data_IF_925600986904
#
_entry.id   IF_925600986904
#
_cell.length_a   1.000
_cell.length_b   1.000
_cell.length_c   1.000
_cell.angle_alpha   90.00
_cell.angle_beta   90.00
_cell.angle_gamma   90.00
#
_symmetry.space_group_name_H-M   'P 1'
#
loop_
_entity.id
_entity.type
_entity.pdbx_description
1 polymer ?
#
# COMPACT_ATOMS: atom_id res chain seq x y z
N UNK A 1 -16.24 -7.64 -15.85
CA UNK A 1 -14.93 -8.76 -16.20
C UNK A 1 -13.57 -7.99 -16.61
N UNK A 2 -12.74 -8.02 -16.06
CA UNK A 2 -11.49 -7.68 -16.17
C UNK A 2 -10.92 -7.79 -17.39
N UNK A 3 -10.64 -6.79 -18.19
CA UNK A 3 -10.10 -7.02 -19.71
C UNK A 3 -8.33 -5.90 -19.62
N UNK A 4 -7.62 -6.66 -20.00
CA UNK A 4 -6.34 -6.23 -20.43
C UNK A 4 -6.06 -6.34 -22.02
N UNK A 5 -5.42 -4.95 -22.77
CA UNK A 5 -4.89 -4.30 -23.61
C UNK A 5 -3.36 -4.78 -23.48
N UNK A 6 -2.67 -4.85 -24.53
CA UNK A 6 -1.09 -4.40 -24.66
C UNK A 6 -0.91 -2.95 -24.12
N UNK A 7 -2.01 -2.42 -24.18
CA UNK A 7 -1.59 -0.99 -24.00
C UNK A 7 -2.01 -0.62 -22.20
N UNK A 8 -3.15 -1.58 -21.59
CA UNK A 8 -3.76 -1.35 -20.34
C UNK A 8 -2.57 -0.97 -19.17
N UNK A 9 -2.94 0.39 -18.57
CA UNK A 9 -1.75 0.67 -17.22
C UNK A 9 -2.21 -0.68 -16.00
N UNK A 10 -1.05 -0.88 -15.18
CA UNK A 10 -1.76 -1.44 -14.20
C UNK A 10 -1.15 -0.83 -13.18
N UNK A 11 -1.79 -0.52 -12.16
CA UNK A 11 -1.63 -0.23 -10.97
C UNK A 11 -2.26 -0.85 -9.67
N UNK A 12 -0.94 -0.71 -9.16
CA UNK A 12 -0.87 -1.86 -7.83
C UNK A 12 -0.88 -0.94 -6.71
N UNK A 13 -1.34 -0.81 -5.25
CA UNK A 13 -0.74 -0.91 -4.12
C UNK A 13 -0.02 -2.27 -3.86
N UNK A 14 0.51 -1.90 -2.44
CA UNK A 14 1.64 -2.69 -2.25
C UNK A 14 1.12 -3.60 -1.03
N UNK A 15 0.97 -2.72 0.14
CA UNK A 15 0.79 -3.33 1.34
C UNK A 15 -0.51 -3.65 1.74
N UNK A 16 -1.35 -5.26 1.64
CA UNK A 16 -2.32 -5.58 1.61
C UNK A 16 -2.96 -6.27 0.43
N UNK A 17 -1.83 -5.97 -1.08
CA UNK A 17 -2.20 -6.31 -2.57
C UNK A 17 -0.81 -7.47 -2.59
N UNK A 18 0.14 -6.97 -2.53
CA UNK A 18 1.35 -7.80 -2.89
C UNK A 18 2.09 -8.09 -1.46
N UNK A 19 2.68 -7.23 -0.47
CA UNK A 19 3.11 -7.45 0.52
C UNK A 19 2.32 -7.63 2.17
N UNK A 20 2.34 -8.48 2.75
CA UNK A 20 1.66 -9.01 3.84
C UNK A 20 1.60 -7.58 5.05
N UNK A 21 0.33 -7.38 5.61
CA UNK A 21 0.04 -6.22 6.35
C UNK A 21 0.69 -6.51 7.68
N UNK A 22 0.62 -7.67 8.27
CA UNK A 22 1.11 -8.41 9.50
C UNK A 22 2.34 -7.61 9.78
N UNK A 23 3.96 -7.39 9.44
CA UNK A 23 4.62 -6.64 9.25
C UNK A 23 4.56 -5.48 9.88
N UNK A 24 3.52 -4.24 8.67
CA UNK A 24 3.09 -3.27 9.38
C UNK A 24 2.30 -3.74 10.70
N UNK A 25 1.56 -3.95 10.93
CA UNK A 25 0.85 -4.11 11.86
C UNK A 25 1.67 -3.98 13.61
N UNK A 26 2.72 -4.91 13.13
CA UNK A 26 3.51 -5.21 15.11
C UNK A 26 4.53 -3.86 14.52
N UNK A 27 5.11 -3.45 13.53
CA UNK A 27 4.93 -1.89 14.04
C UNK A 27 4.49 -1.37 14.89
N UNK A 28 3.52 -0.85 14.84
CA UNK A 28 2.47 -0.03 15.08
C UNK A 28 1.62 -0.57 16.72
N UNK A 29 1.43 -1.63 16.80
CA UNK A 29 0.71 -2.16 17.60
C UNK A 29 2.36 -3.01 18.76
N UNK A 30 3.41 -3.54 18.44
CA UNK A 30 4.46 -3.64 19.14
C UNK A 30 5.54 -3.01 19.63
N UNK A 31 6.38 -2.87 18.43
CA UNK A 31 7.55 -2.19 17.73
C UNK A 31 8.01 -0.76 18.14
N UNK A 32 7.01 -0.19 18.31
CA UNK A 32 7.35 1.22 18.63
C UNK A 32 6.62 1.89 19.68
N UNK A 33 5.50 1.14 20.33
CA UNK A 33 5.29 1.19 21.22
C UNK A 33 5.67 0.92 23.05
N UNK A 34 6.45 -0.28 22.24
CA UNK A 34 7.35 -0.93 23.37
C UNK A 34 8.99 -0.31 23.38
N UNK A 35 9.24 0.31 22.21
CA UNK A 35 10.30 1.15 21.94
C UNK A 35 10.18 2.08 22.81
N UNK A 36 9.35 3.14 22.73
CA UNK A 36 8.61 4.20 23.36
C UNK A 36 8.74 4.18 24.74
N UNK A 37 7.81 3.17 24.99
CA UNK A 37 8.05 2.75 26.50
C UNK A 37 8.98 2.88 27.45
N UNK A 38 9.63 1.57 26.59
CA UNK A 38 11.24 1.71 27.33
C UNK A 38 12.01 2.21 27.62
N UNK A 39 12.02 3.60 26.38
CA UNK A 39 12.67 4.69 26.57
C UNK A 39 12.76 5.96 27.27
N UNK A 40 11.27 6.08 27.33
CA UNK A 40 10.72 6.78 28.12
C UNK A 40 10.83 6.58 29.81
N UNK A 41 11.03 5.37 29.99
CA UNK A 41 10.23 4.38 31.22
C UNK A 41 8.67 4.76 31.91
N UNK A 42 7.94 4.84 30.74
CA UNK A 42 6.66 5.01 30.85
C UNK A 42 5.94 3.34 30.80
N UNK A 43 4.57 3.19 31.10
CA UNK A 43 3.64 2.45 31.33
C UNK A 43 3.51 1.67 29.68
N UNK A 44 3.95 0.55 29.36
CA UNK A 44 3.17 0.23 27.55
C UNK A 44 1.93 0.54 27.36
N UNK A 45 1.09 0.19 28.03
CA UNK A 45 -0.32 -0.06 27.64
C UNK A 45 -0.79 1.80 27.57
N UNK A 46 -0.43 2.59 28.45
CA UNK A 46 -0.82 4.01 28.26
C UNK A 46 0.08 4.58 26.81
N UNK A 47 0.97 4.07 26.55
CA UNK A 47 1.51 4.37 25.42
C UNK A 47 0.77 3.91 24.11
N UNK A 48 0.42 2.39 24.57
CA UNK A 48 -0.08 2.23 22.69
C UNK A 48 -2.17 2.75 23.16
N UNK A 49 -2.38 3.26 23.85
CA UNK A 49 -3.52 4.26 24.23
C UNK A 49 -2.99 5.47 23.60
N UNK A 50 -1.85 6.05 23.82
CA UNK A 50 -1.78 7.92 23.64
C UNK A 50 -1.18 7.30 21.46
N UNK A 51 -0.30 6.54 21.22
CA UNK A 51 -0.12 6.42 19.90
C UNK A 51 -1.22 5.78 19.28
N UNK A 52 -2.55 4.99 19.69
CA UNK A 52 -3.85 4.67 19.00
C UNK A 52 -4.64 5.85 18.78
N UNK A 53 -4.48 6.94 19.74
CA UNK A 53 -5.38 7.88 19.64
C UNK A 53 -4.93 8.97 19.10
N UNK A 54 -3.54 8.94 18.70
CA UNK A 54 -2.94 9.78 17.27
C UNK A 54 -2.88 9.13 16.15
N UNK A 55 -2.71 7.75 16.04
CA UNK A 55 -3.60 7.42 14.79
C UNK A 55 -4.79 7.23 14.61
N UNK A 56 -5.74 7.56 15.31
CA UNK A 56 -7.61 7.55 14.78
C UNK A 56 -7.54 9.31 14.39
N UNK A 57 -6.68 9.97 15.12
CA UNK A 57 -6.84 11.51 14.76
C UNK A 57 -5.95 11.93 13.38
N UNK A 58 -4.96 11.20 12.66
CA UNK A 58 -4.32 11.20 11.40
C UNK A 58 -4.38 10.50 9.65
N UNK A 59 -5.40 9.67 10.72
CA UNK A 59 -5.85 8.54 9.61
C UNK A 59 -6.49 9.39 8.24
N UNK A 60 -6.36 9.11 7.31
CA UNK A 60 -6.61 9.24 6.23
C UNK A 60 -5.83 10.98 5.65
N UNK A 61 -4.60 11.31 6.50
CA UNK A 61 -4.04 12.48 6.20
C UNK A 61 -2.94 11.77 6.33
N UNK A 62 -1.63 13.00 5.42
CA UNK A 62 -0.16 12.21 4.76
C UNK A 62 0.53 11.78 6.55
N UNK A 63 0.41 12.53 7.75
CA UNK A 63 1.50 12.44 8.58
C UNK A 63 0.56 11.43 9.05
N UNK A 64 -0.55 10.49 9.07
CA UNK A 64 -0.44 9.17 9.32
C UNK A 64 0.45 8.11 8.65
N UNK A 65 0.87 8.22 7.15
CA UNK A 65 1.94 7.72 6.52
C UNK A 65 3.56 7.84 6.60
N UNK A 66 3.72 9.38 7.35
CA UNK A 66 4.89 9.68 7.51
C UNK A 66 5.93 9.65 8.78
N UNK A 67 6.70 8.77 8.73
CA UNK A 67 7.38 8.32 9.52
C UNK A 67 8.23 9.21 10.28
N UNK A 68 8.80 10.93 9.43
CA UNK A 68 9.24 11.47 10.07
C UNK A 68 8.25 12.47 11.14
N UNK A 69 6.92 12.56 10.64
CA UNK A 69 6.26 13.51 11.88
C UNK A 69 5.79 12.19 13.09
N UNK A 70 5.94 10.68 12.60
CA UNK A 70 6.00 10.30 14.06
C UNK A 70 7.42 9.76 15.01
N UNK A 71 8.90 10.13 14.13
CA UNK A 71 9.78 10.31 14.61
C UNK A 71 9.96 11.83 15.95
N UNK A 72 9.54 12.86 14.96
CA UNK A 72 9.17 14.11 15.64
C UNK A 72 8.37 13.76 16.92
N UNK A 73 6.90 13.63 16.71
CA UNK A 73 5.91 13.59 17.81
C UNK A 73 6.61 11.95 19.47
N UNK A 74 7.14 11.23 18.70
CA UNK A 74 7.41 10.07 19.81
C UNK A 74 9.02 10.55 20.36
N UNK A 75 10.41 10.83 19.69
CA UNK A 75 11.31 11.37 19.47
C UNK A 75 12.12 10.17 19.56
N UNK A 76 11.71 9.24 18.65
CA UNK A 76 12.21 8.38 18.48
C UNK A 76 12.98 8.17 16.60
N UNK A 77 13.76 6.98 16.36
CA UNK A 77 14.18 7.28 15.17
C UNK A 77 12.98 5.71 14.20
N UNK A 78 12.16 5.61 13.84
CA UNK A 78 10.94 4.82 13.29
C UNK A 78 11.80 3.61 12.51
N UNK A 79 12.67 4.11 11.86
CA UNK A 79 13.71 3.40 10.71
C UNK A 79 14.92 2.82 11.12
N UNK A 80 15.13 3.26 12.65
CA UNK A 80 16.19 2.04 13.44
C UNK A 80 15.30 1.11 13.90
N UNK A 81 14.08 1.53 14.44
CA UNK A 81 13.00 0.44 15.03
C UNK A 81 12.86 -0.68 13.87
N UNK A 82 12.67 -0.46 12.48
CA UNK A 82 12.08 -1.07 11.93
C UNK A 82 13.36 -2.02 11.54
N UNK A 83 14.37 -1.62 11.10
CA UNK A 83 15.86 -2.34 11.05
C UNK A 83 16.36 -3.27 11.65
N UNK A 84 16.33 -2.96 13.47
CA UNK A 84 17.01 -3.60 14.55
C UNK A 84 15.53 -5.39 14.45
N UNK A 85 14.81 -5.27 13.60
CA UNK A 85 13.89 -6.28 13.64
C UNK A 85 14.67 -7.46 12.71
N UNK A 86 14.22 -9.02 13.61
CA UNK A 86 14.98 -9.78 12.83
C UNK A 86 13.94 -10.17 11.75
N UNK A 87 12.65 -9.61 12.16
CA UNK A 87 11.51 -10.37 11.27
C UNK A 87 11.16 -9.07 9.96
N UNK A 88 10.96 -10.08 8.79
CA UNK A 88 11.06 -9.34 7.54
C UNK A 88 9.94 -9.17 6.97
N UNK A 89 9.52 -8.37 6.15
CA UNK A 89 8.29 -8.44 5.58
C UNK A 89 8.11 -9.34 4.75
N UNK A 90 6.99 -10.30 4.20
CA UNK A 90 6.89 -10.76 3.23
C UNK A 90 5.81 -10.87 2.00
N UNK A 91 5.70 -11.11 0.96
CA UNK A 91 4.70 -11.86 -0.06
C UNK A 91 3.60 -12.29 0.87
N UNK A 92 2.22 -12.06 0.37
CA UNK A 92 1.68 -12.87 0.55
C UNK A 92 1.46 -13.81 0.07
N UNK A 93 0.43 -14.30 0.09
CA UNK A 93 0.36 -16.26 -0.47
C UNK A 93 0.07 -16.05 -2.03
N UNK A 94 0.44 -16.76 -2.84
CA UNK A 94 0.99 -16.55 -4.19
C UNK A 94 0.94 -15.09 -5.03
N UNK A 95 1.49 -14.07 -4.37
CA UNK A 95 1.31 -12.87 -4.86
C UNK A 95 2.44 -12.66 -5.65
N UNK A 96 4.12 -13.56 -5.13
CA UNK A 96 5.36 -13.36 -5.89
C UNK A 96 5.00 -13.91 -7.05
N UNK A 97 4.39 -15.57 -7.56
CA UNK A 97 4.14 -16.42 -8.41
C UNK A 97 3.39 -15.19 -9.53
N UNK A 98 2.04 -14.49 -8.88
CA UNK A 98 1.33 -13.34 -9.80
C UNK A 98 2.10 -12.26 -9.90
N UNK A 99 3.25 -11.86 -9.46
CA UNK A 99 3.82 -11.02 -10.12
C UNK A 99 4.81 -11.07 -11.38
N UNK A 100 5.22 -12.09 -11.30
CA UNK A 100 6.07 -13.43 -11.69
C UNK A 100 5.04 -13.41 -13.51
N UNK A 101 4.02 -13.72 -13.05
CA UNK A 101 3.07 -13.98 -14.33
C UNK A 101 2.86 -12.48 -14.61
N UNK A 102 2.40 -11.52 -14.10
CA UNK A 102 2.29 -10.50 -14.77
C UNK A 102 3.60 -9.38 -15.19
N UNK A 103 4.61 -10.60 -15.23
CA UNK A 103 5.92 -9.76 -15.94
C UNK A 103 6.22 -10.39 -17.05
N UNK A 104 5.09 -11.48 -17.16
CA UNK A 104 5.15 -11.51 -18.97
C UNK A 104 4.53 -10.81 -20.17
N UNK A 105 4.24 -9.86 -19.39
CA UNK A 105 2.80 -9.22 -20.27
C UNK A 105 4.00 -7.98 -20.19
N UNK A 106 3.83 -6.79 -21.12
CA UNK A 106 4.63 -5.80 -22.15
C UNK A 106 3.57 -4.50 -21.44
N UNK A 107 2.54 -4.97 -20.63
CA UNK A 107 1.80 -3.91 -20.12
C UNK A 107 2.82 -3.13 -19.29
N UNK A 108 2.38 -1.38 -18.95
CA UNK A 108 2.84 -0.58 -17.60
C UNK A 108 2.19 -0.98 -16.48
N UNK A 109 3.49 -1.22 -15.50
CA UNK A 109 2.93 -1.02 -14.67
C UNK A 109 4.07 -0.75 -13.65
N UNK A 110 2.75 0.28 -12.26
CA UNK A 110 3.31 1.25 -11.69
C UNK A 110 2.60 0.50 -10.09
N UNK A 111 3.69 0.81 -8.80
CA UNK A 111 2.92 1.15 -8.13
C UNK A 111 2.42 2.69 -7.52
N UNK A 112 1.49 2.36 -6.59
CA UNK A 112 0.80 3.54 -5.79
C UNK A 112 0.40 3.79 -4.55
N UNK A 113 1.36 3.74 -3.42
CA UNK A 113 1.19 3.55 -2.21
C UNK A 113 1.37 4.86 -1.53
N UNK A 114 0.40 4.78 -0.25
CA UNK A 114 0.75 5.54 0.64
C UNK A 114 2.06 5.63 2.14
N UNK A 115 2.50 4.68 1.89
CA UNK A 115 3.60 3.73 2.48
C UNK A 115 4.66 5.24 2.70
N UNK A 116 5.37 5.31 3.64
CA UNK A 116 6.84 6.10 3.63
C UNK A 116 7.81 5.93 2.78
N UNK A 117 7.98 6.59 2.07
CA UNK A 117 9.37 5.67 0.91
C UNK A 117 10.34 5.25 1.09
N UNK A 118 10.86 5.66 2.77
CA UNK A 118 12.05 5.10 3.50
C UNK A 118 12.11 3.42 3.90
N UNK A 119 10.68 3.35 4.42
CA UNK A 119 9.81 2.03 4.83
C UNK A 119 9.66 1.10 3.27
N UNK A 120 9.51 1.72 2.58
CA UNK A 120 8.84 0.96 1.03
C UNK A 120 10.28 0.19 0.59
N UNK A 121 11.11 1.42 0.40
CA UNK A 121 13.12 0.96 0.10
C UNK A 121 13.34 -0.28 0.84
N UNK A 122 13.34 0.05 2.28
CA UNK A 122 13.78 -1.01 2.78
C UNK A 122 12.85 -2.90 2.78
N UNK A 123 11.66 -2.62 2.48
CA UNK A 123 10.84 -3.63 2.42
C UNK A 123 11.22 -4.04 0.81
N UNK A 124 11.71 -3.26 -0.05
CA UNK A 124 12.17 -4.00 -1.45
C UNK A 124 13.74 -4.25 -1.40
N UNK A 125 14.55 -3.53 -0.64
CA UNK A 125 15.81 -4.11 -0.28
C UNK A 125 15.51 -6.25 -0.11
N UNK A 126 14.37 -6.14 0.86
CA UNK A 126 14.55 -7.70 1.44
C UNK A 126 13.56 -8.41 0.35
N UNK A 127 12.59 -7.92 -0.37
CA UNK A 127 11.79 -8.62 -0.95
C UNK A 127 12.01 -8.76 -2.66
N UNK A 128 12.55 -7.40 -2.98
CA UNK A 128 12.84 -7.41 -4.03
C UNK A 128 11.88 -7.39 -5.64
N UNK A 129 10.61 -6.71 -4.51
CA UNK A 129 9.63 -6.89 -5.61
C UNK A 129 9.60 -5.37 -6.77
N UNK A 130 10.49 -4.32 -6.48
CA UNK A 130 10.89 -3.49 -7.60
C UNK A 130 11.17 -4.21 -9.05
N UNK A 131 11.56 -5.23 -9.20
CA UNK A 131 12.14 -5.72 -10.83
C UNK A 131 10.72 -5.73 -11.09
N UNK A 132 9.86 -6.15 -10.85
CA UNK A 132 8.25 -6.63 -11.44
C UNK A 132 7.30 -5.05 -11.85
N UNK A 133 8.23 -3.93 -11.81
CA UNK A 133 7.35 -2.58 -11.74
C UNK A 133 8.64 -1.89 -12.28
N UNK A 134 7.52 -0.70 -13.64
CA UNK A 134 8.49 0.53 -14.10
C UNK A 134 8.53 1.79 -13.27
N UNK A 135 7.97 1.87 -11.99
CA UNK A 135 7.91 2.83 -11.07
C UNK A 135 7.26 2.83 -9.94
N UNK A 136 7.30 3.70 -8.84
CA UNK A 136 6.79 3.20 -7.76
C UNK A 136 6.56 5.07 -7.63
N UNK A 137 4.61 5.37 -7.47
CA UNK A 137 4.36 6.98 -6.81
C UNK A 137 4.08 6.44 -5.78
N UNK A 138 4.67 7.43 -5.03
CA UNK A 138 4.35 7.72 -3.15
C UNK A 138 3.60 8.79 -3.25
N UNK A 139 2.53 8.66 -1.94
CA UNK A 139 2.00 9.89 -1.93
C UNK A 139 2.26 10.97 -0.81
N UNK A 140 3.53 10.65 -0.19
CA UNK A 140 4.77 11.66 0.15
C UNK A 140 5.68 12.94 -0.99
N UNK A 141 5.61 11.89 -1.86
CA UNK A 141 5.74 12.92 -3.47
C UNK A 141 4.53 14.11 -3.97
N UNK A 142 3.74 13.42 -3.72
CA UNK A 142 2.32 13.99 -4.05
C UNK A 142 1.87 15.11 -3.33
N UNK A 143 2.22 14.74 -2.28
CA UNK A 143 1.64 15.70 -0.92
C UNK A 143 0.03 15.54 -0.38
N UNK A 144 -0.50 14.37 -1.19
CA UNK A 144 -1.49 14.17 -0.95
C UNK A 144 -2.23 12.40 -0.80
N UNK A 145 -2.78 12.03 -0.04
CA UNK A 145 -2.69 10.87 0.11
C UNK A 145 -3.82 10.23 -0.86
N UNK A 146 -3.86 8.90 -0.88
CA UNK A 146 -4.51 8.55 -1.95
C UNK A 146 -5.98 8.60 -2.13
N UNK A 147 -6.51 8.70 -0.86
CA UNK A 147 -7.83 9.03 -0.51
C UNK A 147 -8.57 10.38 -1.38
N UNK A 148 -7.38 11.28 -1.39
CA UNK A 148 -7.57 12.44 -2.08
C UNK A 148 -7.62 12.42 -3.53
N UNK A 149 -8.15 13.36 -4.75
CA UNK A 149 -8.39 13.31 -5.64
C UNK A 149 -7.08 14.22 -6.36
N UNK A 150 -6.39 14.80 -5.44
CA UNK A 150 -5.05 15.31 -5.89
C UNK A 150 -4.09 14.66 -5.72
N UNK A 151 -3.63 13.32 -5.19
CA UNK A 151 -3.05 12.46 -5.44
C UNK A 151 -3.25 11.64 -6.97
N UNK A 152 -4.21 11.60 -7.66
CA UNK A 152 -4.53 10.95 -8.46
C UNK A 152 -4.52 11.64 -10.04
N UNK A 153 -4.74 13.14 -9.88
CA UNK A 153 -4.22 14.17 -10.39
C UNK A 153 -2.91 14.09 -10.51
N UNK A 154 -1.69 14.46 -9.71
CA UNK A 154 -0.82 14.36 -9.80
C UNK A 154 0.23 12.79 -10.50
N UNK A 155 -0.81 11.54 -9.86
CA UNK A 155 -0.22 10.44 -10.78
C UNK A 155 -0.35 10.25 -12.22
N UNK A 156 -1.44 10.63 -12.52
CA UNK A 156 -2.13 10.63 -13.85
C UNK A 156 -0.71 11.56 -14.71
N UNK A 157 -0.21 12.52 -14.51
CA UNK A 157 0.33 13.66 -15.02
C UNK A 157 1.68 12.98 -14.94
N UNK A 158 2.32 12.53 -13.69
CA UNK A 158 3.66 12.07 -13.89
C UNK A 158 3.98 10.64 -14.03
N UNK A 159 2.93 9.84 -14.67
CA UNK A 159 3.45 8.55 -14.99
C UNK A 159 2.38 8.51 -16.01
N UNK A 160 2.09 9.79 -16.73
CA UNK A 160 1.61 9.82 -18.13
C UNK A 160 0.01 8.66 -18.43
N UNK A 161 -0.73 8.34 -17.09
CA UNK A 161 -1.76 7.86 -17.09
C UNK A 161 -3.28 8.14 -18.14
N UNK A 162 -3.54 7.52 -18.77
CA UNK A 162 -5.03 6.79 -19.26
C UNK A 162 -5.65 6.09 -18.56
N UNK A 163 -6.78 7.05 -17.45
CA UNK A 163 -7.71 6.03 -16.96
C UNK A 163 -8.48 5.72 -17.44
N UNK A 164 -9.07 5.95 -18.42
CA UNK A 164 -9.85 4.81 -19.59
C UNK A 164 -9.63 3.17 -19.91
N UNK A 165 -7.74 3.23 -19.79
CA UNK A 165 -7.37 2.36 -20.22
C UNK A 165 -6.39 2.42 -19.07
N UNK A 166 -6.89 1.97 -17.85
CA UNK A 166 -6.29 1.47 -16.62
C UNK A 166 -6.82 0.34 -15.86
N UNK A 167 -5.71 -0.23 -14.96
CA UNK A 167 -6.75 -1.26 -13.82
C UNK A 167 -6.19 -0.43 -12.76
N UNK A 168 -6.81 -0.52 -11.71
CA UNK A 168 -6.33 -0.13 -10.35
C UNK A 168 -6.55 -1.31 -9.19
N UNK A 169 -5.59 -1.82 -8.37
CA UNK A 169 -5.53 -3.05 -7.09
C UNK A 169 -5.11 -2.43 -6.24
N UNK A 170 -6.46 -2.61 -5.36
CA UNK A 170 -5.82 -2.23 -3.75
C UNK A 170 -7.22 -2.47 -2.92
N UNK A 171 -6.49 -2.41 -1.55
CA UNK A 171 -7.17 -3.25 -0.59
C UNK A 171 -8.08 -2.93 0.72
N UNK A 172 -8.00 -1.15 -0.05
CA UNK A 172 -8.20 -0.22 1.17
C UNK A 172 -9.87 0.54 0.21
N UNK A 173 -10.92 0.04 0.89
CA UNK A 173 -12.24 0.64 0.43
C UNK A 173 -12.42 1.91 -0.03
N UNK A 174 -11.93 3.16 0.70
CA UNK A 174 -11.93 4.43 0.57
C UNK A 174 -10.71 4.91 -0.26
N UNK A 175 -9.43 4.48 -0.74
CA UNK A 175 -9.17 4.33 -2.05
C UNK A 175 -9.68 4.18 -3.27
N UNK A 176 -10.07 2.92 -2.90
CA UNK A 176 -10.51 2.06 -4.24
C UNK A 176 -11.94 2.93 -4.72
N UNK A 177 -12.35 3.64 -3.88
CA UNK A 177 -13.70 4.48 -3.95
C UNK A 177 -13.01 5.75 -4.53
N UNK A 178 -12.00 6.33 -3.84
CA UNK A 178 -11.34 7.34 -4.60
C UNK A 178 -10.88 7.16 -5.96
N UNK A 179 -10.64 5.93 -6.59
CA UNK A 179 -10.03 5.91 -7.96
C UNK A 179 -11.03 5.39 -9.13
N UNK A 180 -11.95 5.13 -8.31
CA UNK A 180 -13.13 4.96 -8.96
C UNK A 180 -13.79 6.08 -9.40
N UNK A 181 -14.04 7.47 -8.14
CA UNK A 181 -14.66 8.91 -8.61
C UNK A 181 -13.67 9.31 -9.26
N UNK A 182 -12.48 9.37 -9.83
CA UNK A 182 -11.61 10.35 -10.74
C UNK A 182 -11.38 9.67 -11.84
N UNK A 183 -12.36 8.80 -12.44
CA UNK A 183 -12.72 7.81 -13.69
C UNK A 183 -11.49 6.80 -14.38
N UNK A 184 -10.99 5.87 -13.00
CA UNK A 184 -10.48 5.22 -13.82
C UNK A 184 -11.35 3.67 -14.07
N UNK A 185 -10.91 3.36 -15.16
CA UNK A 185 -11.81 2.16 -15.67
C UNK A 185 -12.40 0.90 -15.27
N UNK A 186 -11.16 0.51 -14.91
CA UNK A 186 -11.48 -0.79 -13.83
C UNK A 186 -10.28 -0.69 -12.50
N UNK A 187 -11.16 -1.12 -11.56
CA UNK A 187 -10.78 -0.88 -9.90
C UNK A 187 -11.48 -2.15 -9.49
N UNK A 188 -10.28 -2.78 -8.94
CA UNK A 188 -10.09 -3.69 -8.39
C UNK A 188 -10.08 -4.05 -6.64
N UNK A 189 -11.06 -4.40 -6.03
CA UNK A 189 -11.08 -4.59 -4.45
C UNK A 189 -10.09 -5.56 -4.12
N UNK A 190 -8.88 -5.76 -3.26
CA UNK A 190 -9.25 -7.42 -2.96
C UNK A 190 -9.84 -7.52 -1.38
N UNK A 191 -10.29 -8.31 -1.20
CA UNK A 191 -11.02 -8.93 -0.24
C UNK A 191 -10.52 -10.09 0.31
N UNK A 192 -9.27 -10.49 1.36
CA UNK A 192 -9.33 -11.41 1.48
C UNK A 192 -10.42 -12.59 2.23
N UNK A 193 -10.50 -13.60 1.81
CA UNK A 193 -10.95 -14.46 2.30
C UNK A 193 -12.43 -14.72 1.86
N UNK A 194 -13.04 -13.54 0.82
CA UNK A 194 -14.17 -13.54 0.34
C UNK A 194 -13.94 -13.81 -1.03
N UNK A 195 -15.73 -14.33 -1.44
CA UNK A 195 -14.95 -14.56 -2.72
C UNK A 195 -15.13 -13.69 -4.05
N UNK A 196 -15.22 -13.64 -5.14
CA UNK A 196 -14.86 -13.08 -6.39
C UNK A 196 -16.73 -12.52 -6.21
N UNK A 197 -16.61 -11.01 -6.31
CA UNK A 197 -18.29 -10.67 -6.56
C UNK A 197 -17.96 -9.11 -6.95
N UNK A 198 -19.31 -8.61 -7.70
CA UNK A 198 -19.27 -7.17 -7.84
C UNK A 198 -19.98 -6.63 -6.73
N UNK A 199 -19.19 -5.86 -6.23
CA UNK A 199 -19.94 -4.86 -4.61
C UNK A 199 -19.69 -3.54 -5.32
N UNK A 200 -21.10 -2.57 -5.16
CA UNK A 200 -20.75 -0.98 -5.26
C UNK A 200 -20.50 -1.04 -6.51
N UNK A 201 -19.98 -1.59 -7.91
CA UNK A 201 -19.83 -1.41 -8.67
C UNK A 201 -18.46 -1.61 -9.19
N UNK A 202 -17.27 -2.11 -7.92
CA UNK A 202 -16.11 -2.46 -8.17
C UNK A 202 -16.24 -3.57 -8.09
N UNK A 203 -15.60 -4.76 -8.47
CA UNK A 203 -14.76 -6.41 -8.68
C UNK A 203 -14.12 -6.78 -7.80
N UNK A 204 -14.61 -7.61 -7.17
CA UNK A 204 -13.37 -8.26 -5.94
C UNK A 204 -13.06 -9.11 -6.40
N UNK A 205 -11.73 -9.67 -5.64
CA UNK A 205 -11.30 -10.80 -5.81
C UNK A 205 -10.59 -10.82 -4.48
N UNK A 206 -10.18 -11.92 -4.19
CA UNK A 206 -9.53 -12.76 -2.94
C UNK A 206 -8.14 -12.64 -2.96
N UNK A 207 -7.33 -12.39 -3.89
CA UNK A 207 -5.83 -11.83 -3.67
C UNK A 207 -5.64 -11.27 -4.98
N UNK A 208 -4.48 -10.93 -5.69
CA UNK A 208 -3.75 -10.83 -6.53
C UNK A 208 -3.44 -12.26 -7.54
N UNK A 209 -3.48 -12.92 -6.60
CA UNK A 209 -3.11 -14.31 -7.15
C UNK A 209 -4.17 -14.78 -8.32
N UNK A 210 -5.40 -14.72 -7.42
CA UNK A 210 -7.00 -14.82 -7.98
C UNK A 210 -6.92 -13.94 -9.23
N UNK A 211 -6.65 -12.61 -9.35
CA UNK A 211 -6.62 -11.75 -10.32
C UNK A 211 -6.16 -12.17 -11.08
N UNK A 212 -5.23 -12.40 -10.88
CA UNK A 212 -3.71 -12.56 -12.05
C UNK A 212 -4.76 -14.44 -13.09
N UNK A 213 -4.86 -15.62 -12.32
CA UNK A 213 -5.44 -16.22 -13.06
C UNK A 213 -6.46 -16.06 -13.87
N UNK A 214 -7.34 -15.01 -13.17
CA UNK A 214 -8.99 -14.57 -14.41
C UNK A 214 -8.50 -13.86 -15.10
N UNK A 215 -7.15 -13.32 -15.59
CA UNK A 215 -6.74 -12.22 -16.47
C UNK A 215 -6.03 -12.88 -17.48
N UNK A 216 -4.80 -13.35 -17.09
CA UNK A 216 -3.97 -14.28 -17.80
C UNK A 216 -3.98 -15.81 -17.74
#
# INVERSE_FOLDING_TARGET
>A
MVKLNSTTAILSDLDGVILNLDYDIKFWESWLPEHVANQSNQNLEEIKIKIQAEIDTQRGTLNFYDLNYWDDLLNVDCMEIIREQEEKCSYLEGSHEALQRLSTLKNPKHILTNGDPRAQEYKAETQNFLEFFDSIFYSMHAGYPKEQKEFWTLARHNLNLDFENAIFIDDDFKVVTAATKVGIKQVIWITPGKNRVLQNGVETFPSLADLTAAII
#
